data_IF_900785398217
#
_entry.id   IF_900785398217
#
_cell.length_a   1.000
_cell.length_b   1.000
_cell.length_c   1.000
_cell.angle_alpha   90.00
_cell.angle_beta   90.00
_cell.angle_gamma   90.00
#
_symmetry.space_group_name_H-M   'P 1'
#
loop_
_entity.id
_entity.type
_entity.pdbx_description
1 polymer ?
#
# COMPACT_ATOMS: atom_id res chain seq x y z
N UNK A 1 4.88 -0.97 -31.66
CA UNK A 1 5.14 1.09 -31.40
C UNK A 1 6.11 1.07 -30.54
N UNK A 2 6.84 1.97 -31.04
CA UNK A 2 8.29 2.13 -30.71
C UNK A 2 7.81 3.31 -29.29
N UNK A 3 8.16 3.06 -28.33
CA UNK A 3 8.30 4.01 -27.41
C UNK A 3 8.96 5.15 -27.55
N UNK A 4 7.24 6.73 -27.91
CA UNK A 4 7.34 7.50 -28.30
C UNK A 4 8.56 8.38 -26.72
N UNK A 5 9.81 9.12 -27.45
CA UNK A 5 10.57 9.78 -26.51
C UNK A 5 9.92 10.84 -25.84
N UNK A 6 8.91 11.17 -26.01
CA UNK A 6 7.70 11.71 -24.65
C UNK A 6 7.22 11.14 -23.74
N UNK A 7 6.98 9.95 -23.94
CA UNK A 7 6.35 9.03 -22.83
C UNK A 7 7.51 8.65 -22.38
N UNK A 8 8.84 8.31 -22.75
CA UNK A 8 10.05 8.32 -22.03
C UNK A 8 10.42 9.18 -20.45
N UNK A 9 10.34 10.47 -21.59
CA UNK A 9 10.48 11.79 -20.38
C UNK A 9 9.61 11.87 -19.76
N UNK A 10 8.41 10.95 -19.59
CA UNK A 10 7.13 11.98 -18.91
C UNK A 10 7.10 10.33 -17.66
N UNK A 11 7.49 9.58 -17.87
CA UNK A 11 8.35 8.46 -16.84
C UNK A 11 9.38 8.76 -15.76
N UNK A 12 10.14 9.44 -16.86
CA UNK A 12 11.85 10.00 -16.22
C UNK A 12 11.32 10.92 -15.37
N UNK A 13 10.52 11.98 -15.69
CA UNK A 13 10.26 13.03 -14.74
C UNK A 13 9.43 12.34 -13.53
N UNK A 14 7.96 11.80 -13.83
CA UNK A 14 7.69 11.20 -12.56
C UNK A 14 8.00 10.47 -11.61
N UNK A 15 8.92 9.38 -12.52
CA UNK A 15 10.08 9.17 -11.26
C UNK A 15 11.12 9.77 -10.57
N UNK A 16 11.29 11.27 -11.58
CA UNK A 16 11.64 12.18 -10.62
C UNK A 16 11.12 12.44 -9.34
N UNK A 17 9.99 13.14 -9.64
CA UNK A 17 9.15 13.91 -8.89
C UNK A 17 8.77 12.79 -7.88
N UNK A 18 8.59 11.36 -8.08
CA UNK A 18 8.13 10.50 -6.71
C UNK A 18 9.44 10.37 -5.88
N UNK A 19 10.75 9.73 -6.65
CA UNK A 19 11.58 10.21 -5.53
C UNK A 19 12.32 10.81 -4.66
N UNK A 20 12.00 12.27 -5.65
CA UNK A 20 12.68 13.58 -4.73
C UNK A 20 11.17 13.59 -3.19
N UNK A 21 10.20 13.23 -4.09
CA UNK A 21 8.81 13.68 -2.45
C UNK A 21 9.13 12.40 -1.81
N UNK A 22 9.45 10.99 -1.85
CA UNK A 22 9.50 10.11 -1.25
C UNK A 22 10.99 10.58 -0.18
N UNK A 23 11.51 11.31 -0.82
CA UNK A 23 12.99 11.54 0.03
C UNK A 23 12.65 12.34 0.93
N UNK A 24 11.99 13.65 0.94
CA UNK A 24 11.06 15.05 1.71
C UNK A 24 10.52 13.93 2.84
N UNK A 25 9.52 12.96 2.46
CA UNK A 25 8.81 12.20 3.35
C UNK A 25 9.43 11.52 4.07
N UNK A 26 10.88 10.61 4.06
CA UNK A 26 11.47 10.25 4.96
C UNK A 26 12.83 10.92 5.61
N UNK A 27 13.13 12.75 4.82
CA UNK A 27 13.66 13.24 5.99
C UNK A 27 13.25 14.49 6.32
N UNK A 28 11.80 14.49 6.20
CA UNK A 28 10.77 15.82 7.35
C UNK A 28 9.73 14.71 8.47
N UNK A 29 9.76 14.59 9.27
CA UNK A 29 8.92 14.04 10.44
C UNK A 29 6.90 15.04 10.08
N UNK A 30 6.38 14.40 9.55
CA UNK A 30 4.82 15.46 9.46
C UNK A 30 4.60 16.37 10.60
N UNK A 31 5.49 16.70 11.95
CA UNK A 31 5.49 16.84 12.94
C UNK A 31 5.74 18.45 13.04
N UNK A 32 7.43 18.40 11.78
CA UNK A 32 8.12 19.86 12.10
C UNK A 32 7.98 20.51 10.55
N UNK A 33 7.30 21.78 10.57
CA UNK A 33 7.34 22.28 9.41
C UNK A 33 8.58 22.88 8.42
N UNK A 34 9.41 23.23 9.88
CA UNK A 34 10.93 23.40 9.05
C UNK A 34 11.96 22.98 9.03
N UNK A 35 11.90 21.99 7.92
CA UNK A 35 13.02 21.21 7.76
C UNK A 35 13.71 22.14 6.98
N UNK A 36 14.92 22.22 7.26
CA UNK A 36 16.55 22.94 6.76
C UNK A 36 16.52 22.51 5.50
N UNK A 37 15.94 22.13 4.88
CA UNK A 37 15.59 21.80 3.13
C UNK A 37 14.89 22.90 2.51
N UNK A 38 15.78 23.76 1.68
CA UNK A 38 15.52 24.88 1.27
C UNK A 38 14.40 24.74 0.37
N UNK A 39 13.21 24.02 0.05
CA UNK A 39 12.12 24.14 -0.10
C UNK A 39 10.76 23.30 1.26
N UNK A 40 9.64 24.10 1.15
CA UNK A 40 8.49 23.79 2.06
C UNK A 40 8.26 22.09 1.34
N UNK A 41 7.76 21.02 1.96
CA UNK A 41 7.18 19.99 1.74
C UNK A 41 6.25 20.32 1.22
N UNK A 42 5.21 21.20 1.46
CA UNK A 42 4.26 21.37 0.64
C UNK A 42 4.30 22.15 -0.43
N UNK A 43 5.41 22.93 -0.71
CA UNK A 43 5.50 23.67 -1.89
C UNK A 43 6.20 22.58 -3.13
N UNK A 44 7.06 21.48 -2.47
CA UNK A 44 7.33 20.37 -3.33
C UNK A 44 6.55 19.46 -4.22
N UNK A 45 5.21 18.86 -3.16
CA UNK A 45 4.41 18.58 -3.45
C UNK A 45 3.65 19.25 -4.82
N UNK A 46 2.88 20.35 -4.42
CA UNK A 46 2.57 21.39 -5.71
C UNK A 46 3.38 21.57 -7.14
N UNK A 47 4.65 21.64 -6.93
CA UNK A 47 5.70 21.97 -7.89
C UNK A 47 5.70 20.17 -8.41
N UNK A 48 5.98 19.20 -7.96
CA UNK A 48 5.79 17.92 -8.63
C UNK A 48 4.23 17.66 -9.15
N UNK A 49 3.14 18.18 -8.81
CA UNK A 49 2.26 18.05 -9.26
C UNK A 49 1.98 18.62 -10.15
N UNK A 50 2.27 19.83 -10.12
CA UNK A 50 2.61 21.04 -12.15
C UNK A 50 2.91 19.88 -12.99
N UNK A 51 4.08 19.70 -12.43
CA UNK A 51 5.22 18.49 -13.39
C UNK A 51 4.36 17.71 -14.21
N UNK A 52 3.93 17.09 -13.13
CA UNK A 52 3.65 15.35 -13.96
C UNK A 52 2.16 16.24 -14.78
N UNK A 53 1.19 17.01 -14.39
CA UNK A 53 0.05 17.27 -15.16
C UNK A 53 0.48 18.19 -16.56
N UNK A 54 1.62 18.64 -16.39
CA UNK A 54 2.06 19.47 -17.81
C UNK A 54 2.58 18.54 -18.14
N UNK A 55 3.58 17.59 -17.97
CA UNK A 55 4.15 16.52 -18.94
C UNK A 55 2.88 15.56 -19.49
N UNK A 56 1.77 14.95 -18.74
CA UNK A 56 0.65 14.54 -19.09
C UNK A 56 0.04 15.28 -20.37
N UNK A 57 -0.39 16.26 -20.26
CA UNK A 57 -1.06 16.92 -20.87
C UNK A 57 -0.65 17.30 -22.36
N UNK A 58 1.28 17.22 -22.55
CA UNK A 58 1.48 17.31 -23.51
C UNK A 58 2.16 16.59 -24.24
N UNK A 59 2.12 15.10 -23.87
CA UNK A 59 2.00 13.60 -24.19
C UNK A 59 1.03 13.06 -24.34
N UNK A 60 -0.15 13.20 -23.81
CA UNK A 60 -1.66 12.63 -24.21
C UNK A 60 -2.09 12.93 -25.34
N UNK A 61 -2.56 12.68 -26.21
CA UNK A 61 -3.28 12.89 -27.60
C UNK A 61 -5.00 13.31 -27.19
N UNK A 62 -5.42 12.47 -25.95
CA UNK A 62 -6.69 13.37 -25.74
C UNK A 62 -6.85 13.93 -24.00
N UNK A 63 -7.77 15.04 -23.94
CA UNK A 63 -7.93 15.87 -22.71
C UNK A 63 -8.22 14.93 -21.77
N UNK A 64 -9.01 13.58 -21.88
CA UNK A 64 -9.74 12.67 -21.40
C UNK A 64 -8.39 11.85 -20.50
N UNK A 65 -7.97 11.07 -21.25
CA UNK A 65 -7.03 10.29 -21.02
C UNK A 65 -5.46 10.65 -20.09
N UNK A 66 -5.51 12.08 -20.65
CA UNK A 66 -4.08 12.88 -19.66
C UNK A 66 -4.98 13.18 -18.69
N UNK A 67 -5.84 13.76 -17.93
CA UNK A 67 -6.90 13.93 -17.07
C UNK A 67 -7.03 12.36 -16.08
N UNK A 68 -7.41 11.75 -16.75
CA UNK A 68 -7.14 9.86 -16.14
C UNK A 68 -6.02 9.47 -15.26
N UNK A 69 -5.12 9.89 -16.76
CA UNK A 69 -3.84 9.39 -16.01
C UNK A 69 -2.96 9.75 -14.89
N UNK A 70 -3.05 11.39 -14.51
CA UNK A 70 -3.20 12.35 -13.67
C UNK A 70 -3.87 11.78 -12.51
N UNK A 71 -5.06 11.48 -12.24
CA UNK A 71 -5.44 11.34 -11.30
C UNK A 71 -5.33 10.06 -10.84
N UNK A 72 -4.69 8.80 -11.16
CA UNK A 72 -4.07 7.70 -11.28
C UNK A 72 -2.90 7.64 -10.55
N UNK A 73 -1.98 9.05 -11.22
CA UNK A 73 -0.50 9.25 -11.07
C UNK A 73 -0.60 10.20 -9.34
N UNK A 74 -1.58 10.69 -9.16
CA UNK A 74 -1.65 11.91 -8.10
C UNK A 74 -2.45 10.97 -6.69
N UNK A 75 -3.14 10.26 -7.11
CA UNK A 75 -3.75 9.26 -6.01
C UNK A 75 -2.67 7.94 -5.57
N UNK A 76 -2.28 7.53 -6.51
CA UNK A 76 -0.91 6.47 -6.37
C UNK A 76 0.61 7.09 -5.19
N UNK A 77 0.99 8.27 -5.83
CA UNK A 77 1.89 9.23 -5.61
C UNK A 77 1.50 9.85 -3.60
N UNK A 78 0.30 9.72 -3.25
CA UNK A 78 -0.86 10.00 -2.39
C UNK A 78 -0.88 8.46 -1.17
N UNK A 79 -1.36 7.75 -2.50
CA UNK A 79 -1.03 6.19 -1.30
C UNK A 79 0.06 5.98 -1.51
N UNK A 80 1.50 5.85 -1.79
CA UNK A 80 2.76 5.40 -1.30
C UNK A 80 3.20 6.45 -0.19
N UNK A 81 3.21 7.90 -0.57
CA UNK A 81 4.30 8.96 0.15
C UNK A 81 3.44 8.64 1.17
N UNK A 82 2.35 9.05 0.99
CA UNK A 82 1.11 9.44 2.87
C UNK A 82 1.23 8.11 3.86
N UNK A 83 0.99 6.97 3.19
CA UNK A 83 1.53 5.83 3.82
C UNK A 83 2.77 5.76 4.71
N UNK A 84 3.83 5.93 4.16
CA UNK A 84 5.21 6.10 4.21
C UNK A 84 5.54 7.37 5.22
N UNK A 85 4.63 8.54 4.84
CA UNK A 85 5.26 9.36 6.18
C UNK A 85 4.51 9.10 7.52
N UNK A 86 3.41 8.32 7.29
CA UNK A 86 2.82 8.21 8.46
C UNK A 86 3.61 7.30 9.38
N UNK A 87 4.23 5.78 8.51
CA UNK A 87 5.28 5.19 9.22
C UNK A 87 6.33 5.48 9.53
N UNK A 88 6.96 6.92 8.56
CA UNK A 88 8.01 7.91 9.77
C UNK A 88 7.57 8.24 11.00
N UNK A 89 6.57 8.85 10.63
CA UNK A 89 6.10 9.60 11.84
C UNK A 89 5.99 8.94 13.56
N UNK A 90 5.69 7.78 12.96
CA UNK A 90 5.60 6.80 13.92
C UNK A 90 7.05 6.23 14.75
N UNK A 91 8.08 6.84 14.14
CA UNK A 91 9.07 5.97 14.42
C UNK A 91 10.07 7.16 14.87
N UNK A 92 9.99 8.21 14.80
CA UNK A 92 10.72 9.82 15.18
C UNK A 92 9.83 10.26 16.42
N UNK A 93 8.39 10.00 16.63
CA UNK A 93 8.15 10.46 18.13
C UNK A 93 8.77 10.10 19.23
N UNK A 94 8.93 10.83 20.30
CA UNK A 94 9.37 11.03 21.80
C UNK A 94 9.27 9.25 22.00
N UNK A 95 8.37 8.93 22.28
CA UNK A 95 7.88 6.78 22.52
C UNK A 95 8.45 6.37 21.65
N UNK A 96 9.75 6.34 21.52
CA UNK A 96 10.55 5.15 20.16
C UNK A 96 10.54 4.02 20.53
N UNK A 97 10.45 3.73 21.61
CA UNK A 97 10.38 2.14 22.35
C UNK A 97 8.84 1.04 21.71
N UNK A 98 7.93 2.15 22.06
CA UNK A 98 6.60 1.46 21.98
C UNK A 98 6.13 1.52 20.49
N UNK A 99 6.52 2.37 20.20
CA UNK A 99 5.81 2.68 18.91
C UNK A 99 7.13 1.80 17.58
N UNK A 100 8.26 1.29 17.73
CA UNK A 100 8.90 0.44 17.59
C UNK A 100 8.67 -0.95 17.76
N UNK A 101 8.03 -1.26 19.17
CA UNK A 101 7.38 -2.47 18.95
C UNK A 101 6.26 -2.57 18.48
N UNK A 102 5.56 -1.70 18.17
CA UNK A 102 3.89 -1.69 17.52
C UNK A 102 4.12 -1.76 16.15
N UNK A 103 5.24 -1.48 15.49
CA UNK A 103 5.39 -1.28 14.41
C UNK A 103 5.91 -2.89 13.77
N UNK A 104 7.08 -3.41 14.03
CA UNK A 104 7.10 -4.87 14.01
C UNK A 104 6.26 -6.00 14.49
N UNK A 105 4.89 -5.49 15.42
CA UNK A 105 3.81 -6.36 15.64
C UNK A 105 3.05 -6.17 14.44
N UNK A 106 2.78 -4.64 14.24
CA UNK A 106 1.89 -4.72 13.23
C UNK A 106 2.36 -5.86 11.61
N UNK A 107 3.81 -5.78 11.32
CA UNK A 107 3.96 -6.25 10.46
C UNK A 107 3.51 -7.77 10.52
N UNK A 108 4.23 -8.45 11.36
CA UNK A 108 3.71 -9.79 11.88
C UNK A 108 2.38 -10.21 12.04
N UNK A 109 1.38 -9.56 11.92
CA UNK A 109 0.08 -9.68 12.25
C UNK A 109 -0.55 -9.22 10.52
N UNK A 110 0.22 -8.78 9.97
CA UNK A 110 -0.15 -8.80 8.67
C UNK A 110 0.47 -9.87 7.95
N UNK A 111 1.70 -10.22 7.84
CA UNK A 111 2.03 -11.80 7.79
C UNK A 111 1.65 -13.17 7.99
N UNK A 112 1.05 -12.92 9.41
CA UNK A 112 0.24 -14.18 9.94
C UNK A 112 -1.21 -14.00 9.03
N UNK A 113 -1.53 -13.07 9.01
CA UNK A 113 -3.06 -12.67 8.54
C UNK A 113 -3.26 -12.96 6.94
N UNK A 114 -2.16 -12.80 6.02
CA UNK A 114 -1.67 -13.43 4.62
C UNK A 114 -1.77 -14.61 5.14
N UNK A 115 -1.12 -15.57 5.86
CA UNK A 115 -0.62 -17.25 6.01
C UNK A 115 -2.20 -17.50 6.56
N UNK A 116 -2.64 -16.93 7.29
CA UNK A 116 -3.82 -17.61 7.22
C UNK A 116 -5.21 -17.58 6.86
N UNK A 117 -5.26 -16.76 6.04
CA UNK A 117 -5.99 -16.11 4.89
C UNK A 117 -6.01 -17.48 3.91
N UNK A 118 -4.50 -17.52 3.48
CA UNK A 118 -4.17 -18.35 2.42
C UNK A 118 -4.44 -20.18 3.20
N UNK A 119 -3.76 -20.31 4.68
CA UNK A 119 -4.15 -21.63 5.00
C UNK A 119 -5.93 -21.85 4.75
N UNK A 120 -6.43 -20.88 5.58
CA UNK A 120 -8.18 -20.92 5.87
C UNK A 120 -9.01 -21.44 3.92
N UNK A 121 -8.29 -20.40 3.05
CA UNK A 121 -8.31 -20.54 1.67
C UNK A 121 -8.43 -21.89 1.14
N UNK A 122 -6.84 -22.41 1.63
CA UNK A 122 -6.72 -23.58 0.55
C UNK A 122 -7.31 -25.07 1.78
N UNK A 123 -7.52 -24.91 3.08
CA UNK A 123 -8.85 -25.72 3.40
C UNK A 123 -9.93 -25.96 3.10
N UNK A 124 -10.43 -25.05 2.76
CA UNK A 124 -12.10 -24.79 2.69
C UNK A 124 -12.11 -25.14 0.73
N UNK A 125 -11.21 -25.01 0.00
CA UNK A 125 -10.89 -25.67 -1.12
C UNK A 125 -10.57 -27.04 -0.87
N UNK A 126 -9.71 -27.88 -0.07
CA UNK A 126 -9.67 -29.01 -0.06
C UNK A 126 -11.20 -29.57 0.57
N UNK A 127 -11.76 -28.46 1.28
CA UNK A 127 -13.25 -29.60 2.21
C UNK A 127 -14.36 -29.30 0.97
N UNK A 128 -14.02 -29.21 -0.69
CA UNK A 128 -15.14 -28.70 -1.23
C UNK A 128 -15.91 -27.89 -0.98
N UNK A 129 -15.65 -26.81 -0.05
CA UNK A 129 -16.84 -25.80 -0.12
C UNK A 129 -17.22 -24.92 -0.85
N UNK A 130 -19.01 -25.59 -1.06
CA UNK A 130 -19.83 -25.01 -2.40
C UNK A 130 -19.96 -23.12 -2.09
N UNK A 131 -19.67 -22.85 -1.10
CA UNK A 131 -20.27 -21.47 -1.07
C UNK A 131 -18.50 -20.65 -0.89
N UNK A 132 -18.25 -20.28 -1.89
CA UNK A 132 -17.25 -19.58 -2.06
C UNK A 132 -17.52 -18.35 -2.69
N UNK A 133 -17.48 -17.25 -1.59
CA UNK A 133 -18.03 -15.80 -1.73
C UNK A 133 -17.11 -14.96 -1.80
N UNK A 134 -16.22 -14.17 -3.46
CA UNK A 134 -15.32 -13.60 -3.23
C UNK A 134 -15.93 -12.11 -2.97
N UNK A 135 -14.85 -11.63 -1.84
CA UNK A 135 -15.09 -10.28 -1.32
C UNK A 135 -15.32 -9.18 -2.67
N UNK A 136 -14.99 -9.51 -3.99
CA UNK A 136 -14.97 -8.90 -5.46
C UNK A 136 -14.65 -9.56 -6.52
N UNK A 137 -15.63 -9.98 -6.66
CA UNK A 137 -15.49 -11.15 -8.17
C UNK A 137 -14.98 -10.08 -9.15
N UNK A 138 -15.28 -9.27 -9.20
CA UNK A 138 -15.06 -7.83 -10.75
C UNK A 138 -13.64 -7.25 -10.31
N UNK A 139 -12.94 -7.46 -8.99
CA UNK A 139 -11.97 -7.14 -9.42
C UNK A 139 -10.71 -8.14 -8.47
N UNK A 140 -10.66 -8.91 -7.73
CA UNK A 140 -10.18 -10.22 -7.68
C UNK A 140 -10.65 -11.42 -6.74
N UNK A 141 -10.82 -12.40 -7.43
CA UNK A 141 -11.21 -13.20 -7.25
C UNK A 141 -10.96 -14.09 -6.10
N UNK A 142 -9.36 -14.07 -5.69
CA UNK A 142 -8.37 -15.12 -4.82
C UNK A 142 -8.99 -13.96 -3.31
N UNK A 143 -9.76 -13.54 -2.78
CA UNK A 143 -9.83 -12.45 -1.87
C UNK A 143 -11.64 -13.26 -1.54
N UNK A 144 -11.75 -13.71 -0.49
CA UNK A 144 -12.98 -14.23 0.23
C UNK A 144 -13.36 -13.80 1.34
N UNK A 145 -14.61 -13.90 2.03
CA UNK A 145 -14.81 -13.25 2.97
C UNK A 145 -14.91 -14.58 4.58
N UNK A 146 -14.46 -16.05 3.82
CA UNK A 146 -14.09 -16.81 4.70
C UNK A 146 -12.35 -16.88 4.85
N UNK A 147 -11.78 -16.95 3.70
CA UNK A 147 -10.21 -16.44 3.74
C UNK A 147 -10.25 -15.20 4.67
N UNK A 148 -10.88 -14.10 4.77
CA UNK A 148 -10.97 -12.75 5.93
C UNK A 148 -11.20 -13.32 7.27
N UNK A 149 -12.08 -14.25 7.81
CA UNK A 149 -12.04 -14.62 8.60
C UNK A 149 -10.96 -15.21 9.37
N UNK A 150 -10.47 -15.94 8.77
CA UNK A 150 -9.01 -16.80 8.90
C UNK A 150 -8.20 -16.22 8.91
N UNK A 151 -8.01 -14.45 8.08
CA UNK A 151 -7.09 -13.72 8.23
C UNK A 151 -7.18 -13.02 10.02
N UNK A 152 -8.54 -12.84 10.09
CA UNK A 152 -8.68 -12.27 11.66
C UNK A 152 -8.25 -12.87 12.58
N UNK A 153 -8.22 -14.57 12.58
CA UNK A 153 -8.18 -15.88 13.78
C UNK A 153 -6.87 -16.06 13.84
N UNK A 154 -6.18 -16.12 12.98
CA UNK A 154 -5.04 -15.94 12.80
C UNK A 154 -3.83 -14.31 13.49
N UNK A 155 -4.59 -13.61 12.66
CA UNK A 155 -4.16 -12.39 13.42
C UNK A 155 -4.00 -12.12 15.02
N UNK A 156 -5.28 -12.35 15.47
CA UNK A 156 -5.72 -12.28 16.78
C UNK A 156 -4.74 -13.27 17.67
N UNK A 157 -4.07 -14.25 17.13
CA UNK A 157 -3.41 -15.16 17.49
C UNK A 157 -1.81 -14.90 17.65
N UNK A 158 -1.54 -14.24 16.50
CA UNK A 158 -0.17 -13.49 16.40
C UNK A 158 -0.53 -12.06 17.28
N UNK A 159 -1.11 -11.26 17.55
CA UNK A 159 -1.38 -10.05 18.22
C UNK A 159 -1.14 -10.85 19.55
N UNK A 160 -2.15 -11.86 20.40
CA UNK A 160 -2.07 -12.64 21.77
C UNK A 160 0.00 -13.00 22.07
N UNK A 161 0.37 -13.49 21.33
CA UNK A 161 1.96 -14.32 21.05
C UNK A 161 2.98 -12.82 21.63
N UNK A 162 2.42 -11.77 20.68
CA UNK A 162 3.33 -10.69 20.76
C UNK A 162 3.51 -9.98 21.90
N UNK A 163 1.93 -9.53 22.15
CA UNK A 163 1.51 -8.98 23.37
C UNK A 163 2.53 -9.30 24.33
N UNK A 164 2.97 -10.91 24.34
CA UNK A 164 3.88 -11.12 25.79
C UNK A 164 4.97 -11.13 25.50
N UNK A 165 5.45 -11.49 24.35
CA UNK A 165 7.00 -10.86 23.89
C UNK A 165 7.25 -9.51 23.98
N UNK A 166 6.36 -8.68 23.65
CA UNK A 166 7.07 -7.07 23.53
C UNK A 166 6.35 -6.37 24.59
N UNK A 167 5.68 -7.10 25.73
CA UNK A 167 4.79 -6.05 26.83
C UNK A 167 4.45 -5.31 26.39
N UNK A 168 3.61 -5.30 25.15
CA UNK A 168 2.54 -4.45 24.57
C UNK A 168 1.33 -3.52 25.51
N UNK A 169 1.91 -2.38 25.55
CA UNK A 169 0.73 -1.89 26.35
C UNK A 169 -0.83 -2.24 26.18
N UNK A 170 -2.14 -2.00 26.56
CA UNK A 170 -3.18 -1.72 26.55
C UNK A 170 -4.00 -3.07 26.79
N UNK A 171 -5.46 -3.39 26.93
CA UNK A 171 -6.13 -3.99 27.52
C UNK A 171 -6.36 -5.25 26.49
N UNK A 172 -6.42 -6.64 26.53
CA UNK A 172 -6.99 -7.42 25.29
C UNK A 172 -7.81 -6.91 24.53
N UNK A 173 -9.32 -6.33 24.65
CA UNK A 173 -10.46 -5.84 23.79
C UNK A 173 -9.31 -4.63 22.51
N UNK A 174 -8.47 -3.79 23.43
CA UNK A 174 -8.23 -2.71 22.49
C UNK A 174 -7.10 -3.63 21.70
N UNK A 175 -6.12 -4.44 21.74
CA UNK A 175 -5.46 -5.46 20.96
C UNK A 175 -6.41 -5.95 20.11
N UNK A 176 -7.34 -6.79 20.34
CA UNK A 176 -8.08 -7.20 19.44
C UNK A 176 -8.63 -6.60 18.64
N UNK A 177 -9.22 -5.42 19.19
CA UNK A 177 -9.61 -4.01 18.33
C UNK A 177 -8.93 -3.58 17.17
N UNK A 178 -7.59 -3.58 17.30
CA UNK A 178 -6.46 -2.99 16.53
C UNK A 178 -6.07 -3.77 15.37
N UNK A 179 -5.78 -5.07 15.85
CA UNK A 179 -6.16 -6.42 14.88
C UNK A 179 -6.99 -6.32 13.68
N UNK A 180 -8.45 -6.01 14.74
CA UNK A 180 -9.05 -6.09 13.36
C UNK A 180 -9.11 -5.17 12.57
N UNK A 181 -8.95 -4.13 12.95
CA UNK A 181 -9.15 -2.40 12.05
C UNK A 181 -7.50 -2.94 11.11
N UNK A 182 -6.36 -3.36 11.63
CA UNK A 182 -5.39 -3.48 10.78
C UNK A 182 -5.87 -4.38 9.61
N UNK A 183 -6.28 -5.74 9.90
CA UNK A 183 -6.49 -7.19 8.98
C UNK A 183 -7.45 -6.41 7.81
N UNK A 184 -8.49 -5.92 8.38
CA UNK A 184 -9.26 -5.47 7.19
C UNK A 184 -9.48 -3.80 6.61
N UNK A 185 -8.30 -2.96 6.75
CA UNK A 185 -7.81 -1.96 6.24
C UNK A 185 -6.52 -2.48 5.51
N UNK A 186 -5.74 -3.31 5.45
CA UNK A 186 -5.04 -4.27 4.81
C UNK A 186 -5.53 -5.06 3.72
N UNK A 187 -6.84 -5.38 4.03
CA UNK A 187 -7.66 -6.31 2.86
C UNK A 187 -8.16 -5.20 2.00
N UNK A 188 -8.65 -4.33 2.45
CA UNK A 188 -8.92 -2.74 1.29
C UNK A 188 -7.90 -2.05 0.76
N UNK A 189 -6.68 -1.83 1.52
CA UNK A 189 -5.64 -1.49 1.14
C UNK A 189 -4.98 -2.73 -0.57
N UNK A 190 -5.24 -4.03 -0.24
CA UNK A 190 -4.53 -5.10 -1.38
C UNK A 190 -5.64 -4.53 -2.52
N UNK A 191 -7.07 -4.33 -2.49
CA UNK A 191 -8.32 -4.71 -3.24
C UNK A 191 -7.78 -3.28 -3.91
N UNK A 192 -7.78 -2.03 -3.42
CA UNK A 192 -7.32 -0.67 -3.66
C UNK A 192 -5.70 -1.12 -4.54
N UNK A 193 -5.12 -2.02 -4.24
CA UNK A 193 -3.82 -1.83 -5.09
C UNK A 193 -4.28 -2.64 -6.71
N UNK A 194 -5.11 -3.85 -6.06
CA UNK A 194 -5.97 -4.67 -7.30
C UNK A 194 -6.52 -3.55 -8.29
N UNK A 195 -7.50 -2.62 -7.85
CA UNK A 195 -8.36 -1.49 -8.47
C UNK A 195 -7.01 -0.67 -9.65
N UNK A 196 -6.21 0.05 -8.44
CA UNK A 196 -5.51 0.38 -9.36
C UNK A 196 -4.99 -0.10 -10.36
N UNK A 197 -4.39 -1.53 -10.09
CA UNK A 197 -3.94 -2.26 -11.52
C UNK A 197 -5.17 -1.71 -12.87
N UNK A 198 -5.58 -2.80 -12.32
CA UNK A 198 -7.41 -2.86 -13.43
C UNK A 198 -7.31 -1.46 -14.01
N UNK A 199 -7.17 -0.23 -13.41
CA UNK A 199 -7.46 1.07 -14.36
C UNK A 199 -6.01 1.53 -14.99
N UNK A 200 -4.98 1.04 -14.51
CA UNK A 200 -4.02 1.25 -15.79
C UNK A 200 -3.56 0.36 -16.65
N UNK A 201 -4.83 -0.68 -16.93
CA UNK A 201 -4.56 -1.99 -17.72
C UNK A 201 -3.73 -2.72 -17.42
N UNK A 202 -2.84 -2.94 -16.75
CA UNK A 202 -1.67 -3.65 -15.80
C UNK A 202 -2.42 -4.97 -14.89
N UNK A 203 -1.51 -5.85 -14.84
CA UNK A 203 -1.88 -6.93 -13.79
C UNK A 203 -1.07 -7.08 -13.17
N UNK A 204 0.43 -6.65 -13.18
CA UNK A 204 1.28 -6.91 -12.35
C UNK A 204 1.82 -5.39 -11.99
N UNK A 205 1.90 -5.41 -10.91
CA UNK A 205 3.13 -3.66 -10.68
C UNK A 205 4.39 -3.60 -10.94
N UNK A 206 5.00 -4.61 -11.38
CA UNK A 206 6.21 -4.11 -12.14
C UNK A 206 7.33 -5.63 -12.23
N UNK A 207 8.41 -5.60 -12.80
CA UNK A 207 9.42 -6.50 -12.81
C UNK A 207 10.65 -6.50 -12.26
N UNK A 208 10.40 -5.23 -11.23
CA UNK A 208 12.03 -5.18 -10.36
C UNK A 208 12.15 -5.90 -9.37
N UNK A 209 11.23 -7.22 -8.65
CA UNK A 209 11.70 -8.18 -7.91
C UNK A 209 11.53 -9.41 -8.79
N UNK A 210 12.59 -9.80 -9.16
CA UNK A 210 13.09 -11.38 -9.99
C UNK A 210 12.29 -12.57 -9.13
N UNK A 211 11.06 -13.30 -9.33
CA UNK A 211 10.99 -14.32 -8.83
C UNK A 211 9.37 -14.10 -7.79
N UNK A 212 8.65 -13.17 -7.51
CA UNK A 212 7.89 -12.89 -7.02
C UNK A 212 6.31 -12.71 -7.97
N UNK A 213 6.45 -12.67 -9.23
CA UNK A 213 4.97 -12.37 -10.03
C UNK A 213 5.27 -12.27 -11.36
N UNK A 214 5.34 -13.62 -11.91
CA UNK A 214 5.57 -14.42 -13.14
C UNK A 214 4.69 -15.64 -13.33
N UNK A 215 3.50 -15.35 -12.91
CA UNK A 215 3.14 -16.87 -13.88
C UNK A 215 3.23 -16.36 -15.47
N UNK A 216 3.80 -16.49 -16.13
CA UNK A 216 3.55 -16.58 -17.75
C UNK A 216 2.34 -17.76 -18.24
N UNK A 217 1.74 -17.30 -18.40
CA UNK A 217 0.62 -18.00 -19.26
C UNK A 217 0.67 -17.54 -20.91
N UNK A 218 1.26 -18.01 -21.23
CA UNK A 218 1.02 -18.48 -22.50
C UNK A 218 0.27 -19.41 -22.95
#
# INVERSE_FOLDING_TARGET
>A
MAPDWQYALTILVQYGVFTVLTLYSTGCPLNDFSCGIGLDPEVALLIGMLIVLVCRSAACHSRIEAFLTFILDVLGLFYISGTLSVLVAFVDDERRLLYRELLIALLYIVWASDTGAYITGKMLEFANYPYYNPLAAHISKNKDYEGTLGAIIFGIGAMAVLSKVLDLPGSFNSKVLFTVVAVITGRIGDLFESLLKRAAGVKDSGKLIPGHGVKKTT
#
